data_IF_637375233470
#
_entry.id   IF_637375233470
#
_cell.length_a   1.000
_cell.length_b   1.000
_cell.length_c   1.000
_cell.angle_alpha   90.00
_cell.angle_beta   90.00
_cell.angle_gamma   90.00
#
_symmetry.space_group_name_H-M   'P 1'
#
loop_
_entity.id
_entity.type
_entity.pdbx_description
1 polymer ?
#
# COMPACT_ATOMS: atom_id res chain seq x y z
N UNK A 1 2.39 1.57 -34.53
CA UNK A 1 0.98 2.25 -35.02
C UNK A 1 0.85 2.92 -33.54
N UNK A 2 0.32 4.17 -33.85
CA UNK A 2 0.39 4.57 -32.64
C UNK A 2 -0.89 4.41 -32.00
N UNK A 3 -0.34 4.23 -30.48
CA UNK A 3 -1.32 3.79 -29.74
C UNK A 3 -2.17 4.62 -28.79
N UNK A 4 -1.47 5.54 -28.36
CA UNK A 4 -2.08 7.06 -27.53
C UNK A 4 -1.56 8.44 -28.48
N UNK A 5 -2.57 9.39 -28.42
CA UNK A 5 -2.72 10.26 -28.13
C UNK A 5 -2.66 11.72 -27.52
N UNK A 6 -1.98 13.13 -27.32
CA UNK A 6 -1.95 13.41 -26.01
C UNK A 6 -1.89 14.90 -26.65
N UNK A 7 -2.70 15.90 -25.44
CA UNK A 7 -1.84 17.48 -26.03
C UNK A 7 -1.15 17.70 -24.76
N UNK A 8 -0.09 18.14 -25.03
CA UNK A 8 0.90 18.70 -24.12
C UNK A 8 0.58 20.48 -24.16
N UNK A 9 0.86 21.15 -22.74
CA UNK A 9 0.99 22.39 -22.38
C UNK A 9 2.03 22.63 -21.23
N UNK A 10 2.86 23.20 -21.18
CA UNK A 10 3.75 23.91 -20.51
C UNK A 10 4.47 22.79 -19.64
N UNK A 11 5.26 21.28 -20.64
CA UNK A 11 5.75 20.03 -20.44
C UNK A 11 5.16 19.56 -19.59
N UNK A 12 3.64 19.78 -19.66
CA UNK A 12 2.61 18.44 -18.91
C UNK A 12 1.37 18.02 -19.87
N UNK A 13 1.15 16.63 -19.84
CA UNK A 13 -0.03 16.26 -20.19
C UNK A 13 -1.16 17.06 -19.90
N UNK A 14 -1.93 17.50 -21.05
CA UNK A 14 -3.29 17.91 -20.41
C UNK A 14 -4.37 17.25 -20.54
N UNK A 15 -4.53 16.51 -21.72
CA UNK A 15 -5.07 15.38 -22.28
C UNK A 15 -4.75 14.38 -22.79
N UNK A 16 -5.02 13.04 -23.04
CA UNK A 16 -4.48 11.59 -23.46
C UNK A 16 -5.69 10.95 -23.80
N UNK A 17 -5.67 10.46 -25.12
CA UNK A 17 -6.46 9.17 -25.60
C UNK A 17 -6.53 8.21 -26.56
N UNK A 18 -6.54 7.05 -26.44
CA UNK A 18 -6.45 6.17 -27.34
C UNK A 18 -7.51 6.65 -28.78
N UNK A 19 -8.29 7.72 -28.89
CA UNK A 19 -9.53 7.68 -30.06
C UNK A 19 -8.51 9.30 -30.33
N UNK A 20 -8.00 9.53 -31.10
CA UNK A 20 -7.40 10.94 -31.51
C UNK A 20 -9.11 11.87 -31.93
N UNK A 21 -10.08 11.44 -32.61
CA UNK A 21 -11.12 12.18 -32.71
C UNK A 21 -11.86 12.92 -31.01
N UNK A 22 -11.54 12.46 -30.42
CA UNK A 22 -11.54 12.51 -28.84
C UNK A 22 -10.77 14.52 -28.22
N UNK A 23 -9.48 13.93 -28.65
CA UNK A 23 -9.26 15.54 -28.61
C UNK A 23 -8.79 16.06 -29.76
N UNK A 24 -9.25 16.07 -31.20
CA UNK A 24 -9.63 17.08 -32.33
C UNK A 24 -10.82 18.22 -31.10
N UNK A 25 -12.22 17.37 -30.90
CA UNK A 25 -12.95 18.05 -29.91
C UNK A 25 -12.71 19.41 -28.88
N UNK A 26 -11.43 18.74 -28.16
CA UNK A 26 -11.11 19.91 -27.24
C UNK A 26 -10.10 20.81 -27.53
N UNK A 27 -9.07 20.61 -28.72
CA UNK A 27 -8.23 21.85 -29.30
C UNK A 27 -9.10 22.02 -30.37
N UNK A 28 -10.55 22.17 -30.59
CA UNK A 28 -11.61 22.82 -31.09
C UNK A 28 -11.77 24.15 -30.26
N UNK A 29 -11.63 23.64 -28.97
CA UNK A 29 -11.84 25.03 -28.29
C UNK A 29 -10.97 26.34 -28.63
N UNK A 30 -11.38 27.56 -28.79
CA UNK A 30 -10.54 28.36 -28.38
C UNK A 30 -8.98 28.57 -28.01
N UNK A 31 -9.51 28.14 -26.51
CA UNK A 31 -8.37 28.38 -25.61
C UNK A 31 -7.48 27.03 -25.67
N UNK A 32 -7.79 26.11 -26.85
CA UNK A 32 -6.60 24.95 -26.66
C UNK A 32 -6.11 24.86 -28.26
N UNK A 33 -6.51 25.69 -29.21
CA UNK A 33 -6.35 25.90 -30.66
C UNK A 33 -5.05 25.84 -30.91
N UNK A 34 -4.06 26.61 -29.70
CA UNK A 34 -2.90 26.73 -30.47
C UNK A 34 -1.78 25.53 -29.82
N UNK A 35 -2.72 24.51 -29.25
CA UNK A 35 -1.79 23.32 -29.13
C UNK A 35 -2.21 22.21 -30.00
N UNK A 36 -0.89 21.37 -30.35
CA UNK A 36 -1.08 19.78 -30.86
C UNK A 36 -1.39 18.91 -30.42
N UNK A 37 -2.17 17.97 -31.29
CA UNK A 37 -1.63 16.46 -30.92
C UNK A 37 -0.92 15.68 -31.10
N UNK A 38 -0.09 15.25 -30.09
CA UNK A 38 0.60 14.80 -30.55
C UNK A 38 0.56 13.06 -30.30
N UNK A 39 1.16 12.24 -31.14
CA UNK A 39 0.38 10.78 -31.15
C UNK A 39 2.37 9.84 -30.61
N UNK A 40 2.18 8.94 -29.79
CA UNK A 40 2.76 8.24 -29.17
C UNK A 40 2.39 6.90 -28.85
N UNK A 41 3.88 5.81 -28.66
CA UNK A 41 3.31 4.33 -28.24
C UNK A 41 3.36 4.41 -26.67
N UNK A 42 4.08 4.92 -25.94
CA UNK A 42 4.52 5.44 -24.80
C UNK A 42 3.32 5.19 -24.24
N UNK A 43 3.21 4.36 -22.88
CA UNK A 43 1.86 4.17 -21.99
C UNK A 43 1.87 5.86 -21.57
N UNK A 44 0.23 6.04 -21.22
CA UNK A 44 -0.03 7.58 -20.63
C UNK A 44 -0.86 7.05 -19.17
N UNK A 45 -0.62 7.52 -18.00
CA UNK A 45 -1.46 7.49 -17.19
C UNK A 45 -1.66 8.17 -16.35
N UNK A 46 -2.85 8.91 -15.47
CA UNK A 46 -2.87 10.14 -14.37
C UNK A 46 -1.54 11.18 -15.56
N UNK A 47 -2.30 10.64 -16.42
CA UNK A 47 -1.63 12.33 -16.80
C UNK A 47 0.15 12.33 -17.29
N UNK A 48 0.55 11.55 -16.66
CA UNK A 48 2.42 10.91 -17.13
C UNK A 48 2.49 10.07 -17.74
N UNK A 49 3.87 9.77 -18.27
CA UNK A 49 4.35 8.69 -19.36
C UNK A 49 4.31 7.38 -17.84
N UNK A 50 3.73 6.53 -18.16
CA UNK A 50 3.85 4.89 -17.10
C UNK A 50 5.18 4.10 -17.25
N UNK A 51 5.82 4.82 -18.38
CA UNK A 51 6.82 3.28 -18.66
C UNK A 51 8.39 4.65 -18.32
N UNK A 52 8.37 5.77 -17.67
CA UNK A 52 9.40 6.69 -17.45
C UNK A 52 9.50 5.72 -15.86
N UNK A 53 10.80 5.48 -15.36
CA UNK A 53 11.33 4.90 -14.04
C UNK A 53 10.85 6.22 -12.93
N UNK A 54 10.54 7.14 -13.17
CA UNK A 54 9.82 8.60 -12.16
C UNK A 54 8.74 8.39 -11.60
N UNK A 55 7.56 7.80 -12.49
CA UNK A 55 6.20 7.47 -12.57
C UNK A 55 6.40 6.09 -11.39
N UNK A 56 7.19 4.77 -12.55
CA UNK A 56 7.23 3.65 -11.60
C UNK A 56 8.12 3.40 -9.93
N UNK A 57 9.03 4.83 -10.10
CA UNK A 57 9.67 5.28 -8.43
C UNK A 57 8.14 5.71 -7.25
N UNK A 58 7.34 7.01 -8.05
CA UNK A 58 6.20 7.30 -7.49
C UNK A 58 5.01 6.23 -7.02
N UNK A 59 4.47 5.48 -7.92
CA UNK A 59 4.08 4.33 -7.17
C UNK A 59 4.31 3.38 -6.26
N UNK A 60 5.99 2.95 -6.89
CA UNK A 60 6.06 2.40 -5.07
C UNK A 60 6.04 2.87 -4.21
N UNK A 61 6.87 4.52 -4.09
CA UNK A 61 6.16 5.01 -3.03
C UNK A 61 5.10 4.98 -2.63
N UNK A 62 3.72 5.31 -3.41
CA UNK A 62 2.50 5.42 -2.90
C UNK A 62 1.66 4.48 -2.18
N UNK A 63 2.38 3.10 -2.66
CA UNK A 63 1.84 2.09 -2.31
C UNK A 63 2.54 1.79 -0.83
N UNK A 64 3.96 1.95 -1.17
CA UNK A 64 4.86 1.65 0.28
C UNK A 64 3.64 3.03 1.68
N UNK A 65 3.66 3.92 0.75
CA UNK A 65 3.12 4.79 2.02
C UNK A 65 1.50 4.44 2.78
N UNK A 66 0.68 3.74 1.45
CA UNK A 66 -0.42 3.29 1.86
C UNK A 66 -0.41 2.17 2.58
N UNK A 67 0.41 0.99 1.99
CA UNK A 67 0.64 0.38 3.19
C UNK A 67 1.31 0.62 4.52
N UNK A 68 2.34 1.35 5.18
CA UNK A 68 2.87 2.16 6.25
C UNK A 68 1.89 2.50 6.68
N UNK A 69 0.67 3.44 6.40
CA UNK A 69 -0.27 3.91 7.34
C UNK A 69 -1.36 2.59 8.05
N UNK A 70 -1.72 1.82 7.38
CA UNK A 70 -2.73 1.00 8.08
C UNK A 70 -1.94 -0.35 8.74
N UNK A 71 -0.44 -0.29 8.45
CA UNK A 71 0.78 -1.72 9.06
C UNK A 71 2.14 -1.22 9.69
N UNK A 72 2.41 -1.54 10.35
CA UNK A 72 3.26 -1.89 11.13
C UNK A 72 4.34 -3.35 11.41
N UNK A 73 5.28 -2.47 10.78
CA UNK A 73 6.10 -3.89 11.23
C UNK A 73 6.63 -4.22 12.74
N UNK A 74 6.75 -5.94 13.32
CA UNK A 74 7.30 -6.05 14.26
C UNK A 74 8.81 -7.27 13.73
N UNK A 75 9.51 -6.65 14.75
CA UNK A 75 11.00 -7.30 13.78
C UNK A 75 11.12 -8.46 14.25
N UNK A 76 11.35 -9.45 13.49
CA UNK A 76 11.90 -11.00 13.47
C UNK A 76 9.95 -11.71 13.58
N UNK A 77 8.89 -10.59 13.73
CA UNK A 77 7.72 -11.56 13.46
C UNK A 77 7.11 -11.14 11.88
N UNK A 78 6.97 -9.92 11.62
CA UNK A 78 6.39 -9.95 10.37
C UNK A 78 5.14 -8.43 10.52
N UNK A 79 4.55 -8.53 9.76
CA UNK A 79 3.73 -7.14 9.84
C UNK A 79 2.74 -7.51 10.35
N UNK A 80 1.85 -6.23 11.10
CA UNK A 80 0.89 -6.44 11.80
C UNK A 80 -0.02 -5.07 11.71
N UNK A 81 -1.27 -5.40 11.21
CA UNK A 81 -2.14 -4.29 10.97
C UNK A 81 -2.72 -3.46 12.33
N UNK A 82 -2.65 -2.24 11.91
CA UNK A 82 -2.98 -1.23 12.96
C UNK A 82 -4.79 -1.42 13.18
N UNK A 83 -5.32 -2.10 12.69
CA UNK A 83 -7.02 -2.12 13.42
C UNK A 83 -7.36 -3.43 12.57
N UNK A 84 -6.88 -4.72 13.59
CA UNK A 84 -6.69 -6.03 13.01
C UNK A 84 -8.70 -5.56 12.75
N UNK A 85 -9.10 -7.02 11.79
CA UNK A 85 -10.19 -7.72 11.62
C UNK A 85 -10.85 -7.96 12.79
N UNK A 86 -12.15 -7.18 13.12
CA UNK A 86 -12.92 -7.84 14.91
C UNK A 86 -12.47 -7.29 15.72
N UNK A 87 -11.03 -6.57 15.54
CA UNK A 87 -10.76 -4.91 16.59
C UNK A 87 -10.96 -3.93 16.37
N UNK A 88 -11.02 -3.11 17.25
CA UNK A 88 -10.27 -1.60 17.37
C UNK A 88 -9.32 -1.34 17.45
N UNK A 89 -8.24 -1.75 17.41
CA UNK A 89 -6.70 -1.56 17.39
C UNK A 89 -6.02 -2.39 17.75
N UNK A 90 -5.00 -2.50 16.95
CA UNK A 90 -4.00 -3.35 17.72
C UNK A 90 -3.45 -3.45 18.76
N UNK A 91 -3.64 -2.40 19.60
CA UNK A 91 -3.13 -2.48 21.17
C UNK A 91 -4.57 -3.36 22.13
N UNK A 92 -6.05 -3.31 21.36
CA UNK A 92 -7.03 -4.17 21.77
C UNK A 92 -6.81 -5.35 21.70
N UNK A 93 -6.11 -5.99 20.49
CA UNK A 93 -5.92 -6.99 19.82
C UNK A 93 -4.94 -7.94 20.55
N UNK A 94 -3.97 -7.40 21.01
CA UNK A 94 -2.98 -7.96 21.77
C UNK A 94 -3.22 -8.02 23.29
N UNK A 95 -4.15 -6.82 23.93
CA UNK A 95 -4.38 -6.90 25.21
C UNK A 95 -5.32 -8.53 25.44
N UNK A 96 -6.11 -8.68 24.19
CA UNK A 96 -6.87 -9.66 24.19
C UNK A 96 -6.10 -11.01 24.26
N UNK A 97 -4.84 -10.84 23.67
CA UNK A 97 -3.69 -12.39 23.44
C UNK A 97 -3.12 -12.34 24.74
N UNK A 98 -3.08 -11.22 25.36
CA UNK A 98 -2.60 -11.10 26.82
C UNK A 98 -3.31 -11.31 27.65
N UNK A 99 -4.30 -11.38 27.82
CA UNK A 99 -5.11 -12.03 28.79
C UNK A 99 -5.47 -13.72 28.27
N UNK A 100 -5.41 -14.57 27.34
CA UNK A 100 -5.70 -15.42 27.11
C UNK A 100 -3.54 -16.11 27.88
N UNK A 101 -2.98 -15.45 27.60
CA UNK A 101 -1.59 -15.96 28.05
C UNK A 101 -1.88 -16.21 29.52
N UNK A 102 -2.48 -15.08 30.04
CA UNK A 102 -2.88 -14.75 31.79
C UNK A 102 -3.56 -16.05 32.18
N UNK A 103 -4.35 -16.79 31.42
CA UNK A 103 -5.38 -17.45 32.01
C UNK A 103 -4.56 -19.43 31.52
N UNK A 104 -4.23 -19.36 30.04
CA UNK A 104 -3.46 -20.75 29.34
C UNK A 104 -1.74 -20.62 30.10
N UNK A 105 -1.39 -19.73 30.46
CA UNK A 105 0.48 -19.64 31.00
C UNK A 105 1.02 -19.98 29.37
N UNK A 106 0.69 -19.67 28.30
CA UNK A 106 0.74 -19.79 26.94
C UNK A 106 0.19 -18.67 25.50
N UNK A 107 0.57 -18.72 25.19
CA UNK A 107 -0.32 -18.58 23.55
C UNK A 107 -0.35 -19.23 22.58
N UNK A 108 -2.06 -19.93 22.34
CA UNK A 108 -1.73 -20.95 21.51
C UNK A 108 -1.65 -20.86 19.97
N UNK A 109 -1.25 -21.36 19.28
CA UNK A 109 -0.99 -21.22 17.46
C UNK A 109 -2.32 -20.61 17.05
N UNK A 110 -2.72 -19.82 15.88
CA UNK A 110 -3.71 -19.31 15.15
C UNK A 110 -4.20 -18.40 16.16
N UNK A 111 -3.88 -17.67 17.12
CA UNK A 111 -3.97 -16.47 18.02
C UNK A 111 -4.29 -15.35 17.54
N UNK A 112 -2.82 -14.89 16.71
CA UNK A 112 -2.43 -13.82 16.22
C UNK A 112 -2.26 -13.93 14.69
N UNK A 113 -2.32 -12.75 13.78
CA UNK A 113 -2.31 -12.95 12.29
C UNK A 113 -1.35 -11.29 11.78
N UNK A 114 -0.42 -11.97 11.32
CA UNK A 114 0.75 -11.50 11.11
C UNK A 114 0.82 -11.10 9.18
N UNK A 115 1.13 -10.54 8.39
CA UNK A 115 1.47 -10.03 7.02
C UNK A 115 3.05 -10.18 6.40
N UNK A 116 3.16 -10.96 5.20
CA UNK A 116 4.18 -10.91 4.94
C UNK A 116 4.52 -9.11 4.12
N UNK A 117 6.17 -8.63 4.62
CA UNK A 117 6.24 -7.39 3.97
C UNK A 117 5.68 -7.74 2.14
N UNK A 118 4.51 -6.98 1.11
CA UNK A 118 4.65 -6.61 0.18
C UNK A 118 5.75 -6.06 -0.78
N UNK A 119 6.32 -6.84 -2.02
CA UNK A 119 7.12 -6.11 -3.01
C UNK A 119 6.13 -5.14 -3.82
N UNK A 120 6.40 -3.64 -3.28
CA UNK A 120 5.92 -2.72 -3.96
C UNK A 120 5.53 -2.71 -5.19
N UNK A 121 7.18 -3.46 -5.79
CA UNK A 121 7.04 -2.38 -7.38
C UNK A 121 5.66 -3.78 -8.05
N UNK A 122 5.59 -4.41 -7.28
CA UNK A 122 3.94 -5.13 -7.89
C UNK A 122 3.00 -4.99 -7.42
N UNK A 123 1.91 -4.08 -8.19
CA UNK A 123 0.64 -4.05 -7.80
C UNK A 123 0.11 -5.14 -7.28
N UNK A 124 -0.11 -6.04 -7.85
CA UNK A 124 -0.99 -7.44 -7.04
C UNK A 124 -0.49 -7.97 -5.35
N UNK A 125 0.75 -7.75 -5.04
CA UNK A 125 0.68 -7.61 -3.37
C UNK A 125 0.71 -6.31 -3.05
N UNK A 126 -0.05 -5.56 -3.47
CA UNK A 126 -0.60 -4.42 -2.69
C UNK A 126 -2.26 -4.58 -2.30
N UNK A 127 -2.88 -5.47 -2.88
CA UNK A 127 -4.44 -6.00 -2.94
C UNK A 127 -4.31 -6.71 -1.66
N UNK A 128 -5.68 -6.55 -1.40
CA UNK A 128 -5.99 -6.56 -0.10
C UNK A 128 -6.38 -8.47 0.31
N UNK A 129 -6.65 -8.98 -1.33
CA UNK A 129 -6.75 -10.41 -1.52
C UNK A 129 -5.08 -11.16 -1.75
N UNK A 130 -4.36 -10.39 -1.88
CA UNK A 130 -2.52 -10.98 -2.41
C UNK A 130 -2.42 -11.08 -0.48
N UNK A 131 -2.82 -9.65 0.68
CA UNK A 131 -2.54 -9.80 2.24
C UNK A 131 -2.91 -10.73 3.00
N UNK A 132 -4.59 -11.66 2.21
CA UNK A 132 -5.08 -12.21 2.88
C UNK A 132 -4.30 -13.68 2.69
N UNK A 133 -3.99 -13.76 1.36
CA UNK A 133 -3.19 -15.12 0.94
C UNK A 133 -2.24 -15.27 1.17
N UNK A 134 -1.39 -14.47 1.66
CA UNK A 134 0.29 -14.38 2.18
C UNK A 134 -0.23 -14.01 3.51
N UNK A 135 -0.97 -13.73 4.52
CA UNK A 135 -0.76 -13.75 5.83
C UNK A 135 -0.44 -14.85 6.65
N UNK A 136 0.13 -15.49 7.60
CA UNK A 136 0.46 -16.57 8.61
C UNK A 136 0.08 -15.85 9.77
N UNK A 137 0.03 -17.11 10.51
CA UNK A 137 -0.15 -17.20 11.79
C UNK A 137 0.78 -17.03 12.91
N UNK A 138 0.62 -16.77 14.54
CA UNK A 138 1.43 -16.77 15.34
C UNK A 138 1.70 -18.95 15.24
N UNK A 139 3.42 -19.05 15.82
CA UNK A 139 3.22 -20.09 16.50
C UNK A 139 2.81 -20.17 18.49
N UNK A 140 2.66 -21.52 18.53
CA UNK A 140 2.46 -21.31 20.43
C UNK A 140 3.66 -20.46 20.30
N UNK A 141 3.26 -19.80 21.78
CA UNK A 141 4.05 -19.25 22.35
C UNK A 141 4.24 -19.31 23.66
N UNK A 142 5.23 -20.15 24.38
CA UNK A 142 5.43 -19.75 26.33
C UNK A 142 5.26 -18.01 26.80
N UNK A 143 4.71 -18.70 27.77
CA UNK A 143 4.39 -16.92 28.12
C UNK A 143 5.76 -15.93 28.20
N UNK A 144 6.66 -16.35 28.80
CA UNK A 144 7.96 -15.53 28.46
C UNK A 144 8.36 -15.33 26.84
N UNK A 145 7.83 -15.51 26.32
CA UNK A 145 8.12 -15.69 24.63
C UNK A 145 6.81 -14.64 24.20
N UNK A 146 6.08 -14.93 24.75
CA UNK A 146 4.68 -13.53 24.49
C UNK A 146 4.95 -12.64 25.23
N UNK A 147 5.96 -12.51 26.51
CA UNK A 147 6.00 -11.12 27.25
C UNK A 147 7.62 -10.18 25.91
N UNK A 148 8.47 -11.10 25.64
CA UNK A 148 9.11 -10.36 24.90
C UNK A 148 8.23 -10.09 23.76
N UNK A 149 7.89 -10.82 23.23
CA UNK A 149 6.96 -10.16 21.83
C UNK A 149 6.27 -8.83 22.44
N UNK A 150 5.33 -8.96 23.57
CA UNK A 150 4.34 -7.91 24.18
C UNK A 150 5.01 -6.50 23.98
N UNK A 151 6.39 -6.65 24.95
CA UNK A 151 7.28 -5.33 25.28
C UNK A 151 8.22 -5.03 23.82
N UNK A 152 8.20 -6.00 22.76
CA UNK A 152 8.35 -5.59 21.23
C UNK A 152 7.35 -4.63 21.10
N UNK A 153 6.38 -5.02 21.02
CA UNK A 153 5.09 -4.50 20.29
C UNK A 153 4.80 -3.20 21.35
N UNK A 154 4.41 -2.89 22.67
CA UNK A 154 4.30 -1.70 22.99
C UNK A 154 5.09 -0.78 22.90
N UNK A 155 6.84 -0.94 22.88
CA UNK A 155 7.68 0.00 22.50
C UNK A 155 7.77 0.50 21.02
N UNK A 156 7.14 -0.82 20.05
CA UNK A 156 7.07 -0.20 18.72
C UNK A 156 5.60 0.96 18.67
N UNK A 157 4.52 0.48 19.14
CA UNK A 157 3.34 1.37 19.04
C UNK A 157 3.40 2.59 19.43
N UNK A 158 3.81 2.59 21.09
CA UNK A 158 4.10 3.86 21.23
C UNK A 158 4.72 4.83 20.78
N UNK A 159 6.35 4.31 20.27
CA UNK A 159 7.02 5.14 18.82
C UNK A 159 6.09 5.77 17.62
N UNK A 160 5.30 4.94 17.26
CA UNK A 160 4.28 5.20 16.38
C UNK A 160 3.44 6.16 16.74
N UNK A 161 2.42 6.44 17.56
CA UNK A 161 1.47 6.94 18.50
C UNK A 161 2.49 8.44 18.41
N UNK A 162 3.68 8.63 19.02
CA UNK A 162 4.20 9.82 19.65
C UNK A 162 4.62 10.45 18.43
N UNK A 163 5.21 9.89 16.88
CA UNK A 163 5.28 10.31 16.00
C UNK A 163 4.05 11.02 15.23
N UNK A 164 3.16 10.84 15.46
CA UNK A 164 1.67 11.24 14.55
C UNK A 164 1.62 12.59 15.25
#
# INVERSE_FOLDING_TARGET
>A
MSKYYYIEENNKIIGFDTDKARLERIIAMPQYSHLEIKETERPIVNFEFADTDEYKQKQVSEREKKFRSEFFEIPNVGWYRKVPRGYSSAVESINTAFNAVSVMNSLPVDYLTFYTKPDFTKEEQCSEEWLIANQFKNKAMTKDEFMEFYTNFVTIWNNLEHLQ
#
